data_IF_129117189662
#
_entry.id   IF_129117189662
#
_cell.length_a   1.000
_cell.length_b   1.000
_cell.length_c   1.000
_cell.angle_alpha   90.00
_cell.angle_beta   90.00
_cell.angle_gamma   90.00
#
_symmetry.space_group_name_H-M   'P 1'
#
loop_
_entity.id
_entity.type
_entity.pdbx_description
1 polymer ?
#
# COMPACT_ATOMS: atom_id res chain seq x y z
N UNK A 1 3.44 -12.21 -21.18
CA UNK A 1 2.66 -11.36 -20.94
C UNK A 1 1.54 -11.35 -19.83
N UNK A 2 1.65 -10.78 -18.77
CA UNK A 2 0.57 -11.47 -17.94
C UNK A 2 -0.63 -10.57 -18.08
N UNK A 3 -1.49 -11.23 -18.42
CA UNK A 3 -2.65 -10.60 -18.88
C UNK A 3 -4.21 -11.55 -18.07
N UNK A 4 -5.07 -11.01 -17.73
CA UNK A 4 -6.62 -11.82 -17.81
C UNK A 4 -6.57 -12.47 -16.14
N UNK A 5 -7.75 -13.11 -15.62
CA UNK A 5 -7.69 -13.60 -14.52
C UNK A 5 -7.11 -14.84 -14.43
N UNK A 6 -6.66 -15.45 -15.41
CA UNK A 6 -6.27 -16.90 -15.79
C UNK A 6 -4.72 -16.84 -15.13
N UNK A 7 -4.24 -15.61 -15.75
CA UNK A 7 -2.62 -15.68 -15.28
C UNK A 7 -2.75 -14.95 -13.91
N UNK A 8 -3.33 -14.01 -13.54
CA UNK A 8 -3.68 -13.69 -12.23
C UNK A 8 -3.03 -14.84 -11.01
N UNK A 9 -4.32 -15.73 -11.56
CA UNK A 9 -5.05 -17.09 -10.62
C UNK A 9 -3.83 -17.52 -10.19
N UNK A 10 -2.97 -17.74 -11.36
CA UNK A 10 -1.81 -18.59 -11.64
C UNK A 10 -0.44 -18.10 -10.53
N UNK A 11 -0.46 -16.41 -10.81
CA UNK A 11 0.65 -15.74 -10.23
C UNK A 11 0.49 -15.21 -8.95
N UNK A 12 -0.86 -15.34 -8.39
CA UNK A 12 -1.77 -15.20 -6.90
C UNK A 12 -0.60 -15.88 -5.70
N UNK A 13 -0.80 -17.32 -6.04
CA UNK A 13 -0.04 -18.23 -4.99
C UNK A 13 1.09 -18.89 -5.04
N UNK A 14 1.81 -18.00 -6.01
CA UNK A 14 3.41 -17.81 -6.38
C UNK A 14 4.09 -16.78 -5.44
N UNK A 15 3.27 -15.66 -5.07
CA UNK A 15 3.93 -14.50 -4.81
C UNK A 15 3.28 -14.86 -2.88
N UNK A 16 1.80 -15.37 -2.62
CA UNK A 16 1.87 -15.87 -1.36
C UNK A 16 2.63 -16.46 -0.42
N UNK A 17 2.98 -17.47 -1.40
CA UNK A 17 4.00 -18.33 -0.87
C UNK A 17 5.82 -17.37 -0.59
N UNK A 18 5.68 -16.36 -1.57
CA UNK A 18 7.20 -15.87 -1.13
C UNK A 18 7.24 -14.86 0.32
N UNK A 19 5.58 -14.42 0.37
CA UNK A 19 5.48 -14.03 1.78
C UNK A 19 5.16 -14.59 2.40
N UNK A 20 4.70 -15.74 2.71
CA UNK A 20 4.39 -16.34 3.90
C UNK A 20 6.02 -17.17 4.01
N UNK A 21 6.87 -17.10 3.45
CA UNK A 21 7.84 -17.95 3.60
C UNK A 21 9.28 -16.69 4.40
N UNK A 22 8.77 -15.28 4.41
CA UNK A 22 9.30 -14.38 5.01
C UNK A 22 8.54 -13.40 6.15
N UNK A 23 8.25 -14.23 7.32
CA UNK A 23 7.00 -13.58 7.84
C UNK A 23 7.45 -12.54 8.61
N UNK A 24 8.79 -11.94 9.21
CA UNK A 24 9.31 -11.30 9.69
C UNK A 24 9.25 -9.80 8.91
N UNK A 25 9.29 -10.07 7.40
CA UNK A 25 9.56 -9.06 6.31
C UNK A 25 7.76 -8.54 6.77
N UNK A 26 7.68 -6.87 6.87
CA UNK A 26 6.68 -6.40 6.69
C UNK A 26 5.82 -5.40 5.33
N UNK A 27 7.56 -5.49 4.89
CA UNK A 27 7.12 -4.72 3.69
C UNK A 27 7.53 -5.24 2.16
N UNK A 28 7.24 -5.55 0.90
CA UNK A 28 7.76 -5.90 0.13
C UNK A 28 7.18 -5.49 -1.33
N UNK A 29 8.40 -5.15 -1.95
CA UNK A 29 8.54 -4.16 -3.17
C UNK A 29 8.23 -5.59 -4.62
N UNK A 30 7.37 -5.31 -5.02
CA UNK A 30 7.03 -6.01 -6.69
C UNK A 30 7.55 -5.15 -7.82
N UNK A 31 9.06 -5.27 -8.63
CA UNK A 31 8.73 -4.70 -9.31
C UNK A 31 8.84 -5.28 -10.91
N UNK A 32 8.24 -3.79 -11.60
CA UNK A 32 7.73 -4.17 -12.87
C UNK A 32 8.47 -4.25 -14.03
N UNK A 33 9.88 -4.19 -13.75
CA UNK A 33 10.88 -4.12 -14.31
C UNK A 33 10.90 -4.90 -15.75
N UNK A 34 10.87 -4.81 -17.05
CA UNK A 34 10.67 -5.85 -18.68
C UNK A 34 9.32 -5.91 -18.40
N UNK A 35 8.62 -5.52 -17.56
CA UNK A 35 6.96 -5.20 -17.71
C UNK A 35 6.19 -4.53 -18.72
N UNK A 36 5.94 -4.55 -19.92
CA UNK A 36 5.36 -3.33 -21.11
C UNK A 36 3.55 -3.46 -20.57
N UNK A 37 3.43 -4.02 -20.14
CA UNK A 37 1.87 -4.41 -19.90
C UNK A 37 1.10 -5.20 -18.83
N UNK A 38 0.27 -5.02 -18.28
CA UNK A 38 -0.39 -5.70 -17.43
C UNK A 38 -2.14 -5.15 -17.35
N UNK A 39 -3.29 -6.02 -17.63
CA UNK A 39 -4.42 -5.48 -17.55
C UNK A 39 -5.10 -5.20 -16.29
N UNK A 40 -6.72 -4.80 -15.93
CA UNK A 40 -6.94 -4.50 -14.69
C UNK A 40 -7.44 -6.10 -14.35
N UNK A 41 -8.00 -6.98 -15.16
CA UNK A 41 -8.20 -8.20 -14.62
C UNK A 41 -7.12 -9.37 -13.60
N UNK A 42 -5.92 -8.77 -14.62
CA UNK A 42 -4.36 -9.45 -14.47
C UNK A 42 -4.23 -8.63 -12.41
N UNK A 43 -4.35 -7.61 -12.53
CA UNK A 43 -4.22 -6.74 -11.26
C UNK A 43 -5.12 -7.18 -9.96
N UNK A 44 -6.58 -7.09 -10.27
CA UNK A 44 -7.13 -7.90 -9.08
C UNK A 44 -7.30 -9.01 -8.96
N UNK A 45 -6.86 -9.71 -9.79
CA UNK A 45 -6.72 -11.28 -9.39
C UNK A 45 -5.05 -11.81 -8.57
N UNK A 46 -4.66 -10.80 -8.81
CA UNK A 46 -3.05 -11.30 -8.21
C UNK A 46 -2.85 -10.10 -7.36
N UNK A 47 -1.91 -9.19 -7.90
CA UNK A 47 -1.24 -8.47 -6.55
C UNK A 47 -2.51 -7.55 -5.76
N UNK A 48 -3.33 -6.99 -6.15
CA UNK A 48 -4.78 -6.68 -5.64
C UNK A 48 -5.29 -6.87 -4.61
N UNK A 49 -5.34 -8.42 -4.90
CA UNK A 49 -5.84 -9.67 -4.09
C UNK A 49 -5.04 -9.84 -3.02
N UNK A 50 -3.59 -10.39 -2.98
CA UNK A 50 -2.73 -9.95 -2.13
C UNK A 50 -2.41 -8.91 -1.24
N UNK A 51 -2.92 -7.82 -1.75
CA UNK A 51 -2.88 -6.70 -0.41
C UNK A 51 -3.82 -6.68 0.21
N UNK A 52 -4.74 -7.01 -0.53
CA UNK A 52 -6.28 -6.74 0.04
C UNK A 52 -6.10 -7.83 1.39
N UNK A 53 -5.40 -9.14 1.13
CA UNK A 53 -5.58 -10.50 1.93
C UNK A 53 -4.86 -10.10 3.14
N UNK A 54 -3.20 -9.40 3.13
CA UNK A 54 -2.76 -9.02 4.00
C UNK A 54 -2.55 -7.47 4.92
N UNK A 55 -3.80 -6.77 4.26
CA UNK A 55 -3.92 -5.21 4.71
C UNK A 55 -4.01 -5.35 6.13
N UNK A 56 -2.82 -3.97 6.93
CA UNK A 56 -2.74 -4.08 8.40
C UNK A 56 -1.83 -5.01 8.39
N UNK A 57 -0.85 -6.21 7.97
CA UNK A 57 -0.54 -6.87 8.68
C UNK A 57 1.16 -7.07 7.58
N UNK A 58 0.69 -6.95 5.98
CA UNK A 58 1.88 -6.47 5.19
C UNK A 58 1.75 -5.83 4.31
N UNK A 59 2.52 -4.98 3.71
CA UNK A 59 2.78 -3.97 2.55
C UNK A 59 3.12 -4.41 1.83
N UNK A 60 2.28 -4.26 0.50
CA UNK A 60 2.86 -4.48 -0.98
C UNK A 60 2.96 -3.31 -1.81
N UNK A 61 4.07 -2.83 -2.34
CA UNK A 61 4.02 -1.45 -3.35
C UNK A 61 4.52 -2.31 -4.53
N UNK A 62 4.55 -1.57 -6.03
CA UNK A 62 4.80 -1.44 -6.83
C UNK A 62 6.32 -0.39 -7.47
N UNK A 63 7.02 -0.97 -8.02
CA UNK A 63 8.07 -0.06 -8.58
C UNK A 63 8.20 -0.56 -10.11
N UNK A 64 8.98 0.71 -10.75
CA UNK A 64 9.67 0.41 -11.70
C UNK A 64 8.35 0.11 -13.08
N UNK A 65 7.67 1.00 -12.70
CA UNK A 65 6.62 1.51 -13.61
C UNK A 65 7.26 2.69 -14.50
N UNK A 66 6.71 2.52 -15.60
CA UNK A 66 7.02 3.35 -16.76
C UNK A 66 6.17 4.95 -16.58
N UNK A 67 6.64 5.67 -16.45
CA UNK A 67 5.59 7.03 -15.90
C UNK A 67 4.90 7.59 -17.32
N UNK A 68 5.23 7.34 -18.25
CA UNK A 68 4.74 7.72 -19.46
C UNK A 68 3.91 6.26 -19.93
N UNK A 69 3.48 5.28 -19.64
CA UNK A 69 2.37 4.09 -19.58
C UNK A 69 1.42 4.25 -18.90
N UNK A 70 0.74 5.50 -19.31
CA UNK A 70 -0.54 6.17 -19.10
C UNK A 70 -1.75 4.63 -18.92
N UNK A 71 -1.87 4.06 -19.82
CA UNK A 71 -2.89 3.12 -19.87
C UNK A 71 -2.84 2.00 -18.59
N UNK A 72 -1.41 1.75 -18.65
CA UNK A 72 -1.00 0.58 -17.68
C UNK A 72 -1.54 1.18 -16.48
N UNK A 73 -1.27 2.85 -16.31
CA UNK A 73 -1.40 3.65 -15.02
C UNK A 73 -3.13 3.35 -14.64
N UNK A 74 -3.78 3.71 -15.47
CA UNK A 74 -5.03 3.49 -15.45
C UNK A 74 -5.61 2.51 -15.35
N UNK A 75 -5.44 1.50 -16.01
CA UNK A 75 -5.79 -0.08 -15.98
C UNK A 75 -5.38 -0.39 -13.50
N UNK A 76 -4.58 -0.05 -13.43
CA UNK A 76 -3.97 -0.37 -11.67
C UNK A 76 -4.96 0.67 -11.02
N UNK A 77 -4.84 2.00 -11.50
CA UNK A 77 -6.24 2.81 -10.50
C UNK A 77 -7.52 2.01 -10.83
N UNK A 78 -8.03 1.86 -11.50
CA UNK A 78 -9.23 1.52 -11.91
C UNK A 78 -9.59 0.56 -11.35
N UNK A 79 -8.80 -1.06 -11.06
CA UNK A 79 -8.40 -2.15 -10.75
C UNK A 79 -8.39 -2.22 -9.20
N UNK A 80 -7.61 -0.99 -8.74
CA UNK A 80 -7.48 -0.69 -7.11
C UNK A 80 -8.30 -0.08 -6.60
N UNK A 81 -9.13 0.91 -7.42
CA UNK A 81 -10.27 1.73 -6.81
C UNK A 81 -11.69 1.08 -6.80
N UNK A 82 -11.93 -0.68 -7.69
CA UNK A 82 -12.74 -1.46 -8.16
C UNK A 82 -12.69 -2.57 -7.09
N UNK A 83 -11.61 -3.22 -6.37
CA UNK A 83 -11.75 -3.70 -5.15
C UNK A 83 -11.27 -3.21 -4.20
N UNK A 84 -11.37 -1.48 -4.10
CA UNK A 84 -11.06 -0.99 -2.69
C UNK A 84 -9.94 -1.34 -1.79
N UNK A 85 -9.33 -1.92 -2.82
CA UNK A 85 -7.61 -1.97 -2.59
C UNK A 85 -6.27 -0.85 -2.89
N UNK A 86 -6.05 0.35 -2.04
CA UNK A 86 -4.85 1.02 -2.40
C UNK A 86 -3.78 0.70 -2.95
N UNK A 87 -2.78 1.05 -4.06
CA UNK A 87 -1.33 0.49 -3.86
C UNK A 87 -0.38 1.77 -4.21
N UNK A 88 0.73 1.46 -3.19
CA UNK A 88 1.60 2.50 -3.81
C UNK A 88 2.64 2.10 -5.37
N UNK A 89 2.88 2.99 -5.59
CA UNK A 89 3.73 2.75 -7.48
C UNK A 89 5.16 3.68 -7.15
N UNK A 90 6.07 3.23 -7.07
CA UNK A 90 7.35 4.70 -7.36
C UNK A 90 7.53 4.21 -9.11
N UNK A 91 7.76 5.58 -9.68
CA UNK A 91 8.17 5.55 -10.99
C UNK A 91 8.87 6.51 -10.86
N UNK A 92 10.48 6.72 -11.10
CA UNK A 92 11.83 7.45 -11.52
C UNK A 92 11.58 8.70 -10.52
N UNK A 93 11.80 8.22 -9.34
CA UNK A 93 11.66 9.31 -8.27
C UNK A 93 10.57 9.84 -7.83
N UNK A 94 9.07 9.42 -8.29
CA UNK A 94 7.93 9.78 -7.81
C UNK A 94 7.03 8.73 -7.11
N UNK A 95 6.71 8.82 -6.22
CA UNK A 95 5.73 7.64 -5.18
C UNK A 95 4.23 8.28 -5.99
N UNK A 96 3.57 7.52 -6.41
CA UNK A 96 1.76 7.06 -6.38
C UNK A 96 0.96 6.41 -5.82
N UNK A 97 -0.30 7.23 -5.02
CA UNK A 97 -1.04 6.15 -5.00
C UNK A 97 -2.35 5.76 -5.96
N UNK A 98 -2.37 4.63 -5.87
CA UNK A 98 -3.24 4.52 -7.08
C UNK A 98 -4.99 4.02 -6.33
N UNK A 99 -6.17 3.91 -7.16
CA UNK A 99 -7.33 3.38 -5.85
C UNK A 99 -8.30 4.86 -5.43
N UNK A 100 -8.88 4.37 -4.24
CA UNK A 100 -9.66 5.51 -3.81
C UNK A 100 -9.32 6.59 -3.06
N UNK A 101 -9.85 8.37 -3.33
CA UNK A 101 -8.89 8.73 -2.65
C UNK A 101 -9.28 9.08 -1.54
N UNK A 102 -8.72 9.63 -0.65
CA UNK A 102 -8.54 10.08 0.90
C UNK A 102 -9.18 11.25 0.82
N UNK A 103 -10.04 11.88 1.96
CA UNK A 103 -10.63 13.05 2.14
C UNK A 103 -9.11 14.14 2.30
N UNK A 104 -9.16 14.92 2.72
CA UNK A 104 -7.74 15.91 2.90
C UNK A 104 -7.88 16.04 4.25
N UNK A 105 -8.35 15.67 5.50
CA UNK A 105 -8.00 15.18 6.74
C UNK A 105 -7.02 13.95 6.69
N UNK A 106 -7.80 12.80 5.83
CA UNK A 106 -7.05 11.48 6.01
C UNK A 106 -5.58 11.41 5.30
N UNK A 107 -5.40 12.47 4.03
CA UNK A 107 -4.64 12.76 3.05
C UNK A 107 -3.23 13.63 3.88
N UNK A 108 -3.53 14.56 4.65
CA UNK A 108 -2.60 15.17 5.41
C UNK A 108 -1.68 14.31 6.62
N UNK A 109 -2.62 12.73 7.23
CA UNK A 109 -2.22 12.23 8.43
C UNK A 109 -1.24 11.20 7.63
N UNK A 110 -1.71 10.46 6.00
CA UNK A 110 -1.09 9.80 4.93
C UNK A 110 0.00 10.73 4.99
N UNK A 111 -0.04 11.63 4.32
CA UNK A 111 1.39 12.79 3.74
C UNK A 111 2.22 12.22 4.85
N UNK A 112 2.21 12.39 6.07
CA UNK A 112 2.80 12.59 7.28
C UNK A 112 3.67 11.07 7.08
N UNK A 113 2.69 10.24 7.57
CA UNK A 113 3.52 9.19 7.72
C UNK A 113 4.37 8.47 6.88
N UNK A 114 4.09 8.89 5.17
CA UNK A 114 4.62 8.74 4.11
C UNK A 114 5.84 9.77 4.31
N UNK A 115 5.87 10.84 4.56
CA UNK A 115 7.54 11.35 4.89
C UNK A 115 8.25 10.59 6.28
N UNK A 116 7.93 10.76 7.27
CA UNK A 116 8.34 10.20 8.35
C UNK A 116 8.91 8.61 7.95
N UNK A 117 8.51 7.88 7.86
CA UNK A 117 8.31 6.89 7.09
C UNK A 117 7.75 5.31 8.15
N UNK A 118 8.03 5.66 9.41
CA UNK A 118 7.88 5.38 10.98
C UNK A 118 7.42 6.51 11.47
N UNK A 119 6.54 6.61 12.09
CA UNK A 119 5.67 7.49 13.18
C UNK A 119 4.91 7.20 14.36
N UNK A 120 4.77 7.39 15.48
CA UNK A 120 4.05 6.93 16.68
C UNK A 120 2.80 8.32 16.59
N UNK A 121 1.59 7.32 16.90
CA UNK A 121 0.22 8.12 16.98
C UNK A 121 0.45 9.83 18.29
N UNK A 122 1.19 9.46 18.68
CA UNK A 122 2.04 10.98 19.98
C UNK A 122 2.03 12.42 19.01
N UNK A 123 3.22 11.92 17.76
CA UNK A 123 3.96 12.76 16.82
C UNK A 123 2.62 13.05 15.79
N UNK A 124 1.71 11.91 15.33
CA UNK A 124 1.15 12.59 14.35
C UNK A 124 0.10 13.43 15.13
N UNK A 125 -0.27 13.60 16.19
CA UNK A 125 -1.09 14.06 17.13
C UNK A 125 -0.69 16.19 16.86
N UNK A 126 0.43 15.76 17.83
CA UNK A 126 1.49 16.80 17.99
C UNK A 126 1.82 17.28 16.34
N UNK A 127 2.29 17.18 15.76
CA UNK A 127 2.35 17.61 14.26
C UNK A 127 1.51 18.12 13.31
N UNK A 128 0.72 17.67 13.61
CA UNK A 128 -0.98 18.42 13.27
C UNK A 128 -2.38 18.76 13.37
N UNK A 129 -1.63 19.13 15.08
CA UNK A 129 -2.64 19.79 16.03
C UNK A 129 -3.62 18.92 16.27
N UNK A 130 -3.86 17.77 16.39
CA UNK A 130 -4.77 16.82 16.62
C UNK A 130 -4.91 16.39 18.19
N UNK A 131 -5.64 15.96 18.55
CA UNK A 131 -6.18 15.10 19.58
C UNK A 131 -5.35 13.95 19.30
N UNK A 132 -4.94 13.39 21.01
CA UNK A 132 -4.27 11.90 20.85
C UNK A 132 -5.36 10.95 19.88
N UNK A 133 -6.93 10.61 20.83
CA UNK A 133 -7.85 9.50 20.48
C UNK A 133 -8.50 10.08 18.96
N UNK A 134 -8.19 11.46 18.20
CA UNK A 134 -8.54 11.82 16.78
C UNK A 134 -7.59 11.26 15.97
N UNK A 135 -5.82 11.44 16.49
CA UNK A 135 -4.87 11.05 15.35
C UNK A 135 -4.98 9.91 15.35
N UNK A 136 -5.49 8.66 16.82
CA UNK A 136 -5.61 7.30 16.93
C UNK A 136 -6.56 6.57 15.40
N UNK A 137 -7.83 7.41 15.79
CA UNK A 137 -9.06 7.34 14.70
C UNK A 137 -8.69 7.41 12.96
N UNK A 138 -8.07 8.21 12.72
CA UNK A 138 -7.49 8.49 11.49
C UNK A 138 -6.40 7.54 11.12
N UNK A 139 -5.26 7.03 11.93
CA UNK A 139 -4.74 6.32 11.88
C UNK A 139 -5.36 4.86 11.26
N UNK A 140 -6.26 4.27 12.48
CA UNK A 140 -6.66 3.23 12.61
C UNK A 140 -7.52 3.26 10.86
N UNK A 141 -8.64 4.38 10.47
CA UNK A 141 -9.04 3.92 9.21
C UNK A 141 -8.43 3.62 8.08
N UNK A 142 -6.74 4.34 8.29
CA UNK A 142 -5.96 4.13 6.98
C UNK A 142 -5.20 3.35 7.17
N UNK A 143 -5.09 1.99 8.08
CA UNK A 143 -4.84 0.93 8.22
C UNK A 143 -5.34 -0.23 7.80
N UNK A 144 -7.02 0.40 8.43
CA UNK A 144 -8.32 -0.32 7.97
C UNK A 144 -8.40 -0.28 6.70
N UNK A 145 -8.55 0.64 5.91
CA UNK A 145 -7.83 0.69 4.35
C UNK A 145 -6.75 -0.07 3.36
N UNK A 146 -6.05 -0.18 3.91
CA UNK A 146 -5.09 -0.73 3.36
C UNK A 146 -3.78 0.09 3.11
N UNK A 147 -3.70 1.49 3.69
CA UNK A 147 -2.64 2.56 3.06
C UNK A 147 -1.99 2.71 3.97
N UNK A 148 -1.72 1.87 5.38
CA UNK A 148 -0.50 2.25 6.06
C UNK A 148 -0.27 1.13 6.75
N UNK A 149 0.51 0.65 7.74
CA UNK A 149 0.55 -0.69 8.14
C UNK A 149 0.72 0.13 9.93
N UNK A 150 0.12 -1.03 10.66
CA UNK A 150 0.78 -0.81 11.94
C UNK A 150 1.61 -1.42 12.25
N UNK A 151 2.70 -1.30 13.03
CA UNK A 151 3.94 -1.97 13.74
C UNK A 151 3.48 -2.17 14.92
N UNK A 152 3.37 -3.24 15.55
CA UNK A 152 3.91 -3.31 17.08
C UNK A 152 5.44 -3.14 17.16
N UNK A 153 6.17 -2.41 16.91
CA UNK A 153 7.59 -2.32 18.36
C UNK A 153 7.33 -1.46 19.36
N UNK A 154 7.91 -2.21 20.49
CA UNK A 154 8.26 -1.62 21.72
C UNK A 154 9.29 -0.26 21.12
N UNK A 155 8.94 0.80 20.09
CA UNK A 155 9.75 2.17 21.06
C UNK A 155 10.56 2.49 22.18
N UNK A 156 11.57 2.76 22.27
CA UNK A 156 11.66 3.42 23.74
C UNK A 156 11.03 3.95 24.49
N UNK A 157 10.38 4.64 23.95
CA UNK A 157 9.14 5.15 24.72
C UNK A 157 7.32 4.57 24.73
N UNK A 158 7.22 3.17 24.42
CA UNK A 158 6.35 2.59 24.67
C UNK A 158 5.55 2.84 23.80
N UNK A 159 5.43 3.35 22.79
CA UNK A 159 4.59 3.94 21.21
C UNK A 159 4.29 2.60 20.65
N UNK A 160 3.44 2.63 19.22
CA UNK A 160 2.64 1.57 18.57
C UNK A 160 3.39 2.92 16.98
N UNK A 161 4.17 2.25 16.31
CA UNK A 161 4.60 2.62 15.11
C UNK A 161 3.80 2.50 13.98
N UNK A 162 3.65 3.57 13.06
CA UNK A 162 2.87 3.01 11.60
C UNK A 162 3.79 3.62 10.45
N UNK A 163 4.04 2.26 9.47
CA UNK A 163 4.79 3.18 8.45
C UNK A 163 3.58 2.38 6.94
N UNK A 164 4.14 2.90 5.98
CA UNK A 164 3.31 2.80 4.79
C UNK A 164 3.53 1.52 4.12
#
# INVERSE_FOLDING_TARGET
MPFGNKKGREVFPQLKAIIDSNPNQNVFEISFDGIEFTDSSFARESILLLAKMFRGNKGIFLSDFDPDNIDMLDNWDYAAEKVEQPILVKMGGEIRLLGNQLSSSNQEVFDLVMKAKAITTNKVATQLGLSVPNASTKLKKLVDGGYILRVEEVAESGGIEFIY
#
